data_IF_262392354519
#
_entry.id   IF_262392354519
#
_cell.length_a   1.000
_cell.length_b   1.000
_cell.length_c   1.000
_cell.angle_alpha   90.00
_cell.angle_beta   90.00
_cell.angle_gamma   90.00
#
_symmetry.space_group_name_H-M   'P 1'
#
loop_
_entity.id
_entity.type
_entity.pdbx_description
1 polymer ?
#
# COMPACT_ATOMS: atom_id res chain seq x y z
N UNK A 1 34.72 12.07 22.21
CA UNK A 1 34.21 11.72 21.08
C UNK A 1 34.02 10.07 21.62
N UNK A 2 33.12 9.17 21.69
CA UNK A 2 32.73 7.83 21.40
C UNK A 2 30.73 7.31 21.92
N UNK A 3 30.03 8.38 21.79
CA UNK A 3 28.58 7.80 21.53
C UNK A 3 27.90 8.24 20.12
N UNK A 4 28.64 9.18 19.37
CA UNK A 4 28.18 9.54 18.12
C UNK A 4 28.25 7.76 16.83
N UNK A 5 29.16 7.08 17.27
CA UNK A 5 28.91 6.09 16.62
C UNK A 5 28.29 4.70 16.67
N UNK A 6 27.52 4.40 17.93
CA UNK A 6 26.64 3.61 18.06
C UNK A 6 25.36 3.79 17.29
N UNK A 7 25.27 5.45 17.51
CA UNK A 7 23.82 5.72 16.48
C UNK A 7 23.52 5.20 15.18
N UNK A 8 24.94 5.32 14.72
CA UNK A 8 24.81 5.21 13.04
C UNK A 8 24.48 2.84 12.81
N UNK A 9 24.51 2.83 13.92
CA UNK A 9 24.25 0.66 13.57
C UNK A 9 22.92 0.94 14.10
N UNK A 10 22.12 2.20 14.64
CA UNK A 10 20.80 2.12 15.08
C UNK A 10 19.64 1.94 13.99
N UNK A 11 20.15 2.05 12.76
CA UNK A 11 19.70 2.10 11.73
C UNK A 11 18.95 0.76 10.98
N UNK A 12 18.95 0.23 11.34
CA UNK A 12 18.59 -1.57 11.11
C UNK A 12 17.66 -2.39 12.27
N UNK A 13 17.79 -1.79 13.58
CA UNK A 13 17.60 -2.63 14.59
C UNK A 13 15.96 -2.62 15.34
N UNK A 14 15.38 -1.89 14.57
CA UNK A 14 13.79 -1.38 15.12
C UNK A 14 12.58 -1.66 14.09
N UNK A 15 11.92 -3.07 14.16
CA UNK A 15 10.69 -3.11 14.02
C UNK A 15 9.88 -2.38 15.09
N UNK A 16 9.86 -1.17 14.30
CA UNK A 16 8.79 0.09 15.17
C UNK A 16 7.39 -0.50 14.74
N UNK A 17 6.17 -0.23 15.77
CA UNK A 17 5.14 -0.48 15.22
C UNK A 17 4.52 0.53 13.87
N UNK A 18 5.27 1.88 13.41
CA UNK A 18 5.09 2.18 12.22
C UNK A 18 5.49 1.72 10.74
N UNK A 19 6.43 1.03 11.09
CA UNK A 19 6.98 -0.46 10.14
C UNK A 19 6.89 -1.29 10.22
N UNK A 20 5.99 -1.45 11.25
CA UNK A 20 4.96 -2.64 10.56
C UNK A 20 3.40 -2.25 9.77
N UNK A 21 2.90 -1.49 10.59
CA UNK A 21 1.84 -0.65 9.81
C UNK A 21 1.86 -0.16 8.39
N UNK A 22 2.98 -0.03 7.94
CA UNK A 22 3.91 0.63 6.40
C UNK A 22 3.22 -0.60 5.36
N UNK A 23 4.12 -1.61 6.12
CA UNK A 23 4.00 -2.78 5.42
C UNK A 23 2.96 -3.47 5.37
N UNK A 24 1.88 -3.79 6.54
CA UNK A 24 0.76 -4.50 6.29
C UNK A 24 0.00 -3.39 5.52
N UNK A 25 0.12 -2.01 5.47
CA UNK A 25 -1.03 -1.08 4.27
C UNK A 25 -0.50 -1.16 2.91
N UNK A 26 1.14 -1.21 2.88
CA UNK A 26 1.40 -1.94 1.26
C UNK A 26 1.61 -3.49 0.73
N UNK A 27 1.10 -4.43 2.28
CA UNK A 27 0.74 -5.58 1.41
C UNK A 27 -0.86 -5.84 1.14
N UNK A 28 -1.67 -4.96 2.11
CA UNK A 28 -3.06 -4.74 1.58
C UNK A 28 -3.15 -3.90 0.40
N UNK A 29 -2.51 -2.84 -0.10
CA UNK A 29 -2.36 -2.24 -1.21
C UNK A 29 -2.34 -3.21 -2.46
N UNK A 30 -1.15 -3.79 -2.88
CA UNK A 30 -0.63 -5.04 -3.58
C UNK A 30 -1.90 -6.05 -3.61
N UNK A 31 -2.68 -6.74 -2.36
CA UNK A 31 -3.55 -7.64 -2.51
C UNK A 31 -5.02 -7.08 -3.02
N UNK A 32 -5.49 -5.71 -2.66
CA UNK A 32 -6.26 -5.27 -2.99
C UNK A 32 -6.39 -5.10 -5.08
N UNK A 33 -4.76 -4.40 -5.16
CA UNK A 33 -4.77 -4.41 -7.00
C UNK A 33 -4.88 -5.68 -7.49
N UNK A 34 -3.94 -6.90 -7.14
CA UNK A 34 -4.19 -7.89 -7.45
C UNK A 34 -5.73 -8.72 -7.62
N UNK A 35 -5.94 -8.50 -6.52
CA UNK A 35 -7.36 -9.43 -6.07
C UNK A 35 -8.15 -8.41 -7.44
N UNK A 36 -8.84 -7.41 -7.29
CA UNK A 36 -9.80 -6.38 -8.60
C UNK A 36 -8.85 -6.71 -9.85
N UNK A 37 -7.73 -6.52 -10.37
CA UNK A 37 -7.35 -6.52 -11.35
C UNK A 37 -7.52 -7.82 -12.64
N UNK A 38 -7.14 -9.25 -11.28
CA UNK A 38 -7.38 -10.82 -11.70
C UNK A 38 -8.88 -11.07 -11.39
N UNK A 39 -9.54 -9.71 -11.03
CA UNK A 39 -11.07 -10.61 -10.82
C UNK A 39 -12.24 -10.88 -11.77
N UNK A 40 -11.49 -12.47 -12.65
CA UNK A 40 -11.99 -12.41 -13.69
C UNK A 40 -13.38 -13.84 -13.27
N UNK A 41 -14.81 -13.26 -13.69
CA UNK A 41 -15.83 -13.85 -12.94
C UNK A 41 -17.28 -13.01 -13.94
N UNK A 42 -18.48 -13.38 -13.42
CA UNK A 42 -19.74 -13.98 -14.51
C UNK A 42 -19.96 -12.44 -14.94
N UNK A 43 -19.33 -11.66 -14.93
CA UNK A 43 -19.63 -10.31 -15.54
C UNK A 43 -18.54 -8.78 -15.32
N UNK A 44 -17.24 -9.51 -14.97
CA UNK A 44 -16.18 -8.30 -14.53
C UNK A 44 -16.95 -6.73 -13.75
N UNK A 45 -17.24 -7.24 -12.58
CA UNK A 45 -18.11 -6.15 -11.58
C UNK A 45 -17.16 -5.65 -11.12
N UNK A 46 -16.07 -6.48 -10.53
CA UNK A 46 -15.65 -5.64 -9.41
C UNK A 46 -14.22 -4.97 -10.23
N UNK A 47 -13.49 -5.86 -11.49
CA UNK A 47 -12.66 -4.96 -12.23
C UNK A 47 -13.41 -3.50 -12.63
N UNK A 48 -14.71 -3.64 -13.49
CA UNK A 48 -15.37 -2.81 -13.68
C UNK A 48 -15.56 -1.48 -12.63
N UNK A 49 -15.89 -1.71 -12.17
CA UNK A 49 -16.24 -0.76 -10.57
C UNK A 49 -15.30 0.13 -10.00
N UNK A 50 -13.57 -0.38 -10.38
CA UNK A 50 -12.48 0.25 -9.98
C UNK A 50 -12.11 0.95 -11.37
N UNK A 51 -12.45 0.34 -11.95
CA UNK A 51 -12.21 1.06 -13.76
C UNK A 51 -13.44 2.57 -13.85
N UNK A 52 -14.31 2.12 -13.11
CA UNK A 52 -15.62 3.84 -13.06
C UNK A 52 -14.71 4.30 -11.94
N UNK A 53 -14.06 3.99 -10.61
CA UNK A 53 -13.17 4.92 -9.72
C UNK A 53 -12.42 5.28 -10.22
N UNK A 54 -11.61 5.13 -10.68
CA UNK A 54 -10.30 5.59 -10.71
C UNK A 54 -10.90 7.24 -11.91
N UNK A 55 -12.01 6.46 -13.18
CA UNK A 55 -12.42 7.63 -13.74
C UNK A 55 -13.55 8.77 -13.48
N UNK A 56 -14.12 8.39 -11.68
CA UNK A 56 -15.20 9.70 -10.86
C UNK A 56 -13.84 10.43 -10.26
N UNK A 57 -12.61 9.60 -9.76
CA UNK A 57 -11.41 10.16 -8.87
C UNK A 57 -10.70 11.38 -10.08
N UNK A 58 -10.52 11.32 -10.80
CA UNK A 58 -9.65 11.86 -12.13
C UNK A 58 -10.82 13.41 -12.37
N UNK A 59 -11.84 12.69 -12.23
CA UNK A 59 -12.75 14.29 -12.48
C UNK A 59 -12.81 15.09 -11.51
N UNK A 60 -12.52 16.50 -11.55
CA UNK A 60 -12.17 17.81 -10.20
C UNK A 60 -13.79 17.81 -9.71
N UNK A 61 -13.74 16.68 -8.85
CA UNK A 61 -14.87 17.41 -7.82
C UNK A 61 -13.98 18.44 -7.18
N UNK A 62 -14.90 19.71 -7.36
CA UNK A 62 -14.51 20.50 -6.42
C UNK A 62 -13.84 21.03 -5.10
#
# INVERSE_FOLDING_TARGET
>A
MSIQALDRFQGFAGITTRTVAALLMAIAGIALIYAVGFAQGSGDVLHNAAHDTRHSVAFPCH
#
